data_IF_032286687843
#
_entry.id   IF_032286687843
#
_cell.length_a   1.000
_cell.length_b   1.000
_cell.length_c   1.000
_cell.angle_alpha   90.00
_cell.angle_beta   90.00
_cell.angle_gamma   90.00
#
_symmetry.space_group_name_H-M   'P 1'
#
loop_
_entity.id
_entity.type
_entity.pdbx_description
1 polymer ?
#
# COMPACT_ATOMS: atom_id res chain seq x y z
N UNK A 1 8.42 5.36 2.71
CA UNK A 1 7.23 6.05 2.75
C UNK A 1 6.93 6.45 1.52
N UNK A 2 6.92 5.61 0.18
CA UNK A 2 7.55 6.22 -1.21
C UNK A 2 6.08 5.84 -2.06
N UNK A 3 5.21 5.04 -1.56
CA UNK A 3 3.99 4.32 -2.41
C UNK A 3 3.05 5.12 -2.29
N UNK A 4 2.64 6.06 -1.99
CA UNK A 4 1.87 7.00 -1.72
C UNK A 4 1.97 8.42 -2.85
N UNK A 5 3.16 8.55 -3.66
CA UNK A 5 3.01 9.10 -4.48
C UNK A 5 1.89 8.43 -5.97
N UNK A 6 1.02 9.25 -6.22
CA UNK A 6 0.59 8.93 -7.81
C UNK A 6 1.29 8.44 -8.77
N UNK A 7 1.26 7.19 -8.71
CA UNK A 7 2.39 6.61 -9.96
C UNK A 7 1.25 6.80 -11.16
N UNK A 8 1.69 7.95 -12.32
CA UNK A 8 1.11 8.10 -13.60
C UNK A 8 0.97 6.52 -14.16
N UNK A 9 2.25 5.80 -14.33
CA UNK A 9 2.07 4.42 -14.76
C UNK A 9 2.53 3.21 -14.35
N UNK A 10 0.98 2.05 -14.36
CA UNK A 10 1.14 0.60 -14.01
C UNK A 10 2.51 0.25 -14.24
N UNK A 11 3.31 0.22 -15.11
CA UNK A 11 4.73 -0.01 -15.19
C UNK A 11 5.80 0.08 -14.59
N UNK A 12 5.63 1.70 -14.42
CA UNK A 12 6.46 1.87 -13.09
C UNK A 12 6.16 1.63 -11.91
N UNK A 13 4.75 1.37 -11.23
CA UNK A 13 4.44 0.75 -10.14
C UNK A 13 4.42 -1.04 -10.22
N UNK A 14 5.01 -1.18 -11.17
CA UNK A 14 5.30 -2.69 -10.99
C UNK A 14 6.82 -2.90 -11.04
N UNK A 15 7.33 -2.24 -11.48
CA UNK A 15 8.92 -1.70 -11.38
C UNK A 15 9.64 -1.57 -10.11
N UNK A 16 8.73 -0.66 -9.32
CA UNK A 16 9.15 0.09 -8.38
C UNK A 16 9.21 -1.05 -6.88
N UNK A 17 7.93 -1.56 -7.13
CA UNK A 17 7.41 -3.17 -6.16
C UNK A 17 8.27 -3.94 -6.42
N UNK A 18 8.89 -4.41 -7.46
CA UNK A 18 9.73 -5.70 -7.79
C UNK A 18 10.92 -4.89 -7.16
N UNK A 19 11.76 -4.05 -7.82
CA UNK A 19 13.13 -3.15 -7.18
C UNK A 19 12.85 -3.52 -5.51
N UNK A 20 11.50 -3.10 -4.96
CA UNK A 20 11.55 -3.18 -3.41
C UNK A 20 11.35 -4.34 -2.81
N UNK A 21 10.74 -5.53 -3.24
CA UNK A 21 11.14 -6.55 -3.20
C UNK A 21 12.05 -7.18 -2.79
N UNK A 22 12.92 -7.09 -3.60
CA UNK A 22 14.39 -7.41 -4.55
C UNK A 22 15.10 -6.67 -3.41
N UNK A 23 15.43 -5.49 -2.84
CA UNK A 23 16.26 -4.82 -2.09
C UNK A 23 15.54 -5.23 -0.43
N UNK A 24 14.24 -5.25 -0.23
CA UNK A 24 14.16 -5.58 1.06
C UNK A 24 14.31 -7.50 1.28
N UNK A 25 14.54 -8.32 0.25
CA UNK A 25 15.43 -9.78 0.61
C UNK A 25 16.58 -9.36 0.34
N UNK A 26 17.29 -8.45 -0.48
CA UNK A 26 18.85 -8.67 0.00
C UNK A 26 19.09 -8.31 1.74
N UNK A 27 18.59 -7.21 1.95
CA UNK A 27 18.37 -6.79 2.93
C UNK A 27 18.27 -7.50 4.42
N UNK A 28 17.40 -8.59 4.00
CA UNK A 28 17.23 -9.45 5.36
C UNK A 28 18.70 -11.10 4.65
N UNK A 29 18.52 -11.15 3.59
CA UNK A 29 19.54 -12.22 3.22
C UNK A 29 21.11 -11.84 3.84
N UNK A 30 21.23 -10.67 3.60
CA UNK A 30 22.14 -9.65 4.54
C UNK A 30 22.40 -9.88 6.27
N UNK A 31 21.55 -9.16 6.58
CA UNK A 31 21.05 -9.55 7.93
C UNK A 31 21.30 -10.88 8.93
N UNK A 32 20.90 -11.96 8.19
CA UNK A 32 21.03 -13.03 8.31
C UNK A 32 22.33 -13.97 8.35
N UNK A 33 23.05 -13.64 7.49
CA UNK A 33 24.21 -13.74 6.53
C UNK A 33 25.29 -12.94 7.95
N UNK A 34 25.03 -12.14 8.63
CA UNK A 34 25.29 -11.33 9.47
C UNK A 34 25.54 -11.54 10.21
N UNK A 35 24.68 -12.50 11.39
CA UNK A 35 23.99 -13.07 12.56
C UNK A 35 24.84 -14.27 12.44
N UNK A 36 24.83 -15.22 11.53
CA UNK A 36 25.47 -16.69 11.42
C UNK A 36 27.12 -16.37 11.21
N UNK A 37 27.12 -14.91 10.89
CA UNK A 37 28.82 -14.99 10.74
C UNK A 37 29.54 -14.32 12.12
N UNK A 38 28.57 -13.66 12.96
CA UNK A 38 29.24 -12.90 14.15
C UNK A 38 28.64 -13.08 15.22
N UNK A 39 27.46 -14.14 15.52
CA UNK A 39 26.84 -14.64 16.43
C UNK A 39 27.86 -16.36 16.76
N UNK A 40 28.97 -16.64 17.39
CA UNK A 40 29.71 -17.72 17.70
C UNK A 40 28.65 -18.64 18.97
N UNK A 41 29.12 -19.82 18.82
CA UNK A 41 28.91 -20.71 19.79
C UNK A 41 28.78 -20.56 21.13
N UNK A 42 27.26 -20.98 22.05
CA UNK A 42 26.77 -20.03 23.38
C UNK A 42 27.17 -18.89 23.34
N UNK A 43 26.70 -17.91 22.30
CA UNK A 43 26.93 -16.32 22.12
C UNK A 43 25.13 -15.60 22.25
N UNK A 44 24.68 -14.88 22.93
CA UNK A 44 23.85 -14.27 22.79
C UNK A 44 23.26 -12.77 22.25
N UNK A 45 22.58 -12.89 20.96
CA UNK A 45 22.77 -11.43 20.39
C UNK A 45 21.38 -11.04 20.82
N UNK A 46 20.86 -9.24 20.94
CA UNK A 46 19.62 -8.49 20.47
C UNK A 46 19.54 -7.92 19.14
N UNK A 47 18.30 -8.67 18.73
CA UNK A 47 17.77 -7.62 17.47
C UNK A 47 17.41 -6.88 17.55
N UNK A 48 16.97 -5.51 17.02
CA UNK A 48 16.39 -4.79 17.20
C UNK A 48 15.63 -4.64 15.60
N UNK A 49 14.30 -5.25 15.03
CA UNK A 49 13.87 -5.19 13.88
C UNK A 49 12.66 -5.09 14.11
N UNK A 50 11.46 -4.79 12.71
CA UNK A 50 10.59 -4.29 12.55
C UNK A 50 9.64 -5.92 12.71
N UNK A 51 8.29 -5.86 13.10
CA UNK A 51 7.93 -7.62 13.11
C UNK A 51 7.85 -8.46 11.87
N UNK A 52 7.48 -7.77 11.04
CA UNK A 52 7.40 -7.94 9.43
C UNK A 52 8.31 -8.42 8.97
N UNK A 53 9.54 -8.92 9.67
CA UNK A 53 10.51 -9.13 8.87
C UNK A 53 10.58 -10.23 8.19
N UNK A 54 11.76 -10.76 7.28
CA UNK A 54 11.60 -11.92 6.44
C UNK A 54 13.47 -12.93 6.86
N UNK A 55 13.55 -12.24 7.45
CA UNK A 55 15.49 -12.90 8.36
C UNK A 55 14.74 -14.28 8.36
N UNK A 56 15.28 -15.24 7.57
CA UNK A 56 15.70 -16.60 8.08
C UNK A 56 16.83 -16.73 8.92
N UNK A 57 16.64 -17.36 10.28
CA UNK A 57 17.84 -17.87 11.29
C UNK A 57 17.92 -18.98 10.61
N UNK A 58 19.62 -19.22 11.14
CA UNK A 58 19.96 -20.96 11.24
C UNK A 58 19.22 -21.81 11.92
N UNK A 59 19.42 -22.89 11.89
CA UNK A 59 18.54 -23.44 12.33
C UNK A 59 19.19 -24.09 13.93
N UNK A 60 20.22 -23.56 14.24
CA UNK A 60 21.65 -23.87 15.35
C UNK A 60 20.72 -22.55 16.39
N UNK A 61 20.04 -21.33 16.08
CA UNK A 61 19.99 -20.16 16.67
C UNK A 61 18.42 -20.13 17.16
N UNK A 62 18.64 -20.66 18.30
CA UNK A 62 16.78 -20.10 19.35
C UNK A 62 16.93 -18.99 19.26
N UNK A 63 15.42 -18.45 18.85
CA UNK A 63 15.12 -16.96 18.57
C UNK A 63 13.93 -16.69 19.76
N UNK A 64 14.08 -16.13 20.55
CA UNK A 64 12.93 -15.23 21.35
C UNK A 64 12.26 -13.87 20.80
N UNK A 65 11.25 -14.07 20.34
CA UNK A 65 9.90 -12.75 19.94
C UNK A 65 9.53 -12.35 21.15
N UNK A 66 9.88 -11.07 21.77
CA UNK A 66 9.75 -10.15 22.79
C UNK A 66 9.43 -8.70 22.30
N UNK A 67 8.04 -8.74 22.35
CA UNK A 67 6.76 -7.64 21.94
C UNK A 67 6.65 -6.70 23.46
N UNK A 68 6.56 -5.60 23.42
CA UNK A 68 6.40 -4.82 24.58
C UNK A 68 5.03 -4.80 24.84
N UNK A 69 4.71 -4.84 26.44
CA UNK A 69 2.95 -4.32 26.02
C UNK A 69 2.82 -3.26 25.86
N UNK A 70 3.84 -2.11 25.87
CA UNK A 70 2.99 -0.54 25.18
C UNK A 70 3.15 -0.62 23.76
N UNK A 71 3.20 -1.33 23.65
CA UNK A 71 3.24 -1.78 21.68
C UNK A 71 2.47 -1.86 21.14
N UNK A 72 1.42 -2.80 21.65
CA UNK A 72 -0.12 -2.98 21.66
C UNK A 72 -0.61 -1.61 21.97
N UNK A 73 -0.85 -1.18 23.09
CA UNK A 73 -1.71 -0.18 23.20
C UNK A 73 -1.49 1.28 22.31
N UNK A 74 -0.39 1.50 21.93
CA UNK A 74 0.38 2.29 20.73
C UNK A 74 -0.50 1.69 19.44
N UNK A 75 -0.72 0.63 19.10
CA UNK A 75 -1.50 0.27 17.82
C UNK A 75 -3.05 0.68 18.24
N UNK A 76 -3.34 0.03 19.41
CA UNK A 76 -5.21 0.35 19.26
C UNK A 76 -5.16 1.69 19.70
N UNK A 77 -4.61 2.50 20.11
CA UNK A 77 -4.38 4.11 19.89
C UNK A 77 -4.63 4.55 18.29
N UNK A 78 -3.60 4.10 17.57
CA UNK A 78 -3.32 4.37 16.01
C UNK A 78 -4.21 3.80 15.23
N UNK A 79 -4.86 2.79 15.62
CA UNK A 79 -5.75 2.23 14.48
C UNK A 79 -7.56 3.22 15.06
N UNK A 80 -7.61 3.29 16.05
CA UNK A 80 -9.07 4.30 16.39
C UNK A 80 -8.74 5.60 16.01
N UNK A 81 -7.05 6.48 15.89
CA UNK A 81 -7.42 7.52 15.27
C UNK A 81 -7.34 7.36 13.83
N UNK A 82 -6.76 6.57 12.85
CA UNK A 82 -7.29 6.56 11.24
C UNK A 82 -8.47 6.54 11.22
N UNK A 83 -9.66 5.39 11.95
CA UNK A 83 -10.44 5.00 11.91
C UNK A 83 -11.51 6.54 12.29
N UNK A 84 -11.19 7.22 13.03
CA UNK A 84 -11.71 8.51 13.41
C UNK A 84 -11.65 9.52 11.88
N UNK A 85 -10.47 9.77 11.89
CA UNK A 85 -10.45 10.41 10.37
C UNK A 85 -10.83 10.03 9.19
N UNK A 86 -10.75 8.64 9.03
CA UNK A 86 -11.88 8.22 7.75
C UNK A 86 -13.37 8.33 7.73
N UNK A 87 -13.87 8.08 9.10
CA UNK A 87 -14.72 8.59 9.44
C UNK A 87 -15.25 10.18 9.39
N UNK A 88 -14.54 10.96 9.71
CA UNK A 88 -14.82 12.75 9.36
C UNK A 88 -14.84 12.42 7.51
N UNK A 89 -13.42 12.47 7.23
CA UNK A 89 -13.55 12.07 5.51
C UNK A 89 -14.66 11.77 5.10
N UNK A 90 -15.51 10.78 5.55
CA UNK A 90 -16.54 10.16 5.13
C UNK A 90 -17.76 11.02 5.19
N UNK A 91 -17.89 12.07 6.73
CA UNK A 91 -18.89 12.71 6.76
C UNK A 91 -18.92 13.72 5.99
N UNK A 92 -17.81 14.32 6.02
CA UNK A 92 -17.60 15.49 4.55
C UNK A 92 -18.12 15.45 3.49
N UNK A 93 -18.45 13.73 3.08
CA UNK A 93 -18.62 12.99 1.73
C UNK A 93 -20.29 13.73 1.26
N UNK A 94 -21.10 13.55 1.82
CA UNK A 94 -22.42 12.89 0.99
C UNK A 94 -23.48 13.33 2.51
N UNK A 95 -24.88 13.66 1.61
CA UNK A 95 -25.18 14.42 0.23
C UNK A 95 -25.95 15.85 0.68
N UNK A 96 -25.97 16.33 -0.49
CA UNK A 96 -26.92 17.55 -0.64
C UNK A 96 -27.77 17.38 -1.14
N UNK A 97 -28.82 17.44 -0.87
CA UNK A 97 -30.31 17.17 -1.15
C UNK A 97 -31.52 18.45 -1.22
N UNK A 98 -31.27 19.54 -2.69
CA UNK A 98 -32.32 20.23 -2.44
C UNK A 98 -31.94 20.45 -4.18
N UNK A 99 -33.10 20.80 -5.03
CA UNK A 99 -34.42 20.53 -4.80
C UNK A 99 -35.07 20.26 -6.65
N UNK A 100 -36.17 20.03 -7.35
CA UNK A 100 -36.39 19.44 -8.28
C UNK A 100 -36.27 20.91 -9.35
N UNK A 101 -35.85 20.98 -10.52
CA UNK A 101 -37.09 21.38 -12.04
C UNK A 101 -36.73 20.56 -13.00
N UNK A 102 -37.69 20.06 -13.26
CA UNK A 102 -38.78 19.40 -14.69
C UNK A 102 -38.77 20.89 -15.20
N UNK A 103 -37.99 20.75 -16.49
CA UNK A 103 -38.64 20.84 -18.00
C UNK A 103 -37.62 20.42 -19.13
N UNK A 104 -38.60 19.30 -19.58
CA UNK A 104 -39.44 19.18 -21.13
C UNK A 104 -37.72 19.23 -21.98
N UNK A 105 -38.03 18.06 -22.43
CA UNK A 105 -37.82 17.42 -24.42
C UNK A 105 -38.21 18.92 -25.42
N UNK A 106 -37.30 18.91 -26.02
CA UNK A 106 -37.31 19.10 -27.61
C UNK A 106 -36.25 18.57 -28.42
N UNK A 107 -36.28 17.67 -28.78
CA UNK A 107 -36.43 16.80 -30.20
C UNK A 107 -36.61 17.85 -31.22
N UNK A 108 -35.72 18.41 -32.19
CA UNK A 108 -35.93 18.32 -33.35
C UNK A 108 -34.73 17.63 -34.43
N UNK A 109 -35.33 16.87 -34.98
CA UNK A 109 -34.51 16.02 -35.74
C UNK A 109 -34.56 16.58 -37.14
N UNK A 110 -33.49 16.69 -37.89
CA UNK A 110 -33.56 16.48 -39.30
C UNK A 110 -33.06 15.42 -40.23
N UNK A 111 -33.14 15.06 -41.17
CA UNK A 111 -32.58 14.22 -41.32
C UNK A 111 -32.11 14.47 -42.88
N UNK A 112 -31.17 13.61 -43.91
CA UNK A 112 -30.99 13.40 -44.99
C UNK A 112 -30.02 14.61 -46.02
N UNK A 113 -29.02 14.23 -46.97
CA UNK A 113 -28.99 13.13 -47.49
C UNK A 113 -27.61 13.28 -48.10
N UNK A 114 -26.86 12.22 -48.49
CA UNK A 114 -26.10 11.31 -49.90
C UNK A 114 -25.52 13.21 -50.43
N UNK A 115 -24.24 12.34 -51.54
CA UNK A 115 -23.81 10.55 -51.66
C UNK A 115 -22.16 11.17 -52.44
N UNK A 116 -20.92 10.43 -52.83
CA UNK A 116 -19.76 10.29 -53.56
C UNK A 116 -18.78 11.10 -53.02
N UNK A 117 -17.72 10.22 -53.70
CA UNK A 117 -17.08 9.66 -54.53
C UNK A 117 -15.78 8.68 -53.55
N UNK A 118 -15.74 7.58 -53.87
CA UNK A 118 -14.34 6.81 -54.39
C UNK A 118 -13.43 7.87 -55.55
N UNK A 119 -12.04 7.66 -54.63
CA UNK A 119 -11.54 6.98 -55.39
C UNK A 119 -9.28 7.65 -54.61
N UNK A 120 -9.32 6.01 -54.61
CA UNK A 120 -7.49 5.80 -54.62
C UNK A 120 -6.45 6.05 -53.30
#
# INVERSE_FOLDING_TARGET
RCMMVPLASTSVASKLQEWLSDSNRQRYEHIANRIDSTLGENETGLLLISERHQVQFPSDIEVFYVSPPALDDYRRWLQNWMEQQQAKAEAAKEPSVDDGDDVAEEEEGQEEAEADAETQ
#
